data_IF_939724249579
#
_entry.id   IF_939724249579
#
_cell.length_a   1.000
_cell.length_b   1.000
_cell.length_c   1.000
_cell.angle_alpha   90.00
_cell.angle_beta   90.00
_cell.angle_gamma   90.00
#
_symmetry.space_group_name_H-M   'P 1'
#
loop_
_entity.id
_entity.type
_entity.pdbx_description
1 polymer ?
#
# COMPACT_ATOMS: atom_id res chain seq x y z
N UNK A 1 5.31 7.53 17.24
CA UNK A 1 5.11 7.10 15.83
C UNK A 1 4.79 6.22 15.16
N UNK A 2 3.52 5.45 15.87
CA UNK A 2 3.51 4.02 15.21
C UNK A 2 2.86 4.10 13.76
N UNK A 3 3.56 3.83 12.68
CA UNK A 3 2.84 3.90 11.54
C UNK A 3 4.02 3.77 10.38
N UNK A 4 4.00 2.83 9.34
CA UNK A 4 5.00 2.68 8.16
C UNK A 4 5.22 3.64 7.29
N UNK A 5 4.77 4.66 7.36
CA UNK A 5 5.07 6.42 6.90
C UNK A 5 6.27 6.81 7.83
N UNK A 6 6.06 6.77 9.32
CA UNK A 6 7.04 7.55 9.31
C UNK A 6 8.53 6.51 9.50
N UNK A 7 8.45 5.46 9.40
CA UNK A 7 9.56 4.44 8.98
C UNK A 7 10.10 4.51 7.51
N UNK A 8 9.07 5.44 6.41
CA UNK A 8 9.66 5.05 4.90
C UNK A 8 9.43 4.10 4.73
N UNK A 9 8.19 3.22 5.06
CA UNK A 9 8.38 1.45 4.54
C UNK A 9 6.88 1.79 4.06
N UNK A 10 6.32 2.83 3.98
CA UNK A 10 4.79 2.71 3.02
C UNK A 10 4.86 4.43 2.49
N UNK A 11 4.08 4.15 1.15
CA UNK A 11 3.37 5.41 -0.14
C UNK A 11 2.19 5.33 0.17
N UNK A 12 1.64 6.51 0.05
CA UNK A 12 0.06 6.26 -0.47
C UNK A 12 -0.07 7.18 -1.44
N UNK A 13 -0.49 6.71 -2.98
CA UNK A 13 -0.76 7.34 -4.12
C UNK A 13 -1.97 7.93 -3.58
N UNK A 14 -2.56 9.07 -4.23
CA UNK A 14 -3.49 10.24 -4.31
C UNK A 14 -3.77 9.63 -6.04
N UNK A 15 -4.69 8.67 -5.79
CA UNK A 15 -5.41 8.86 -7.28
C UNK A 15 -7.00 8.52 -7.97
N UNK A 16 -7.74 8.65 -8.87
CA UNK A 16 -8.77 8.47 -8.83
C UNK A 16 -9.17 6.99 -8.56
N UNK A 17 -10.31 6.60 -9.05
CA UNK A 17 -10.75 5.03 -8.68
C UNK A 17 -10.38 3.95 -9.46
N UNK A 18 -10.02 4.61 -11.05
CA UNK A 18 -10.02 4.04 -12.21
C UNK A 18 -8.31 3.87 -12.18
N UNK A 19 -7.58 4.86 -12.12
CA UNK A 19 -6.10 4.62 -11.87
C UNK A 19 -5.73 3.73 -10.30
N UNK A 20 -6.48 4.16 -9.45
CA UNK A 20 -6.29 3.41 -7.86
C UNK A 20 -6.54 1.62 -8.35
N UNK A 21 -7.61 1.45 -8.97
CA UNK A 21 -7.87 -0.13 -9.22
C UNK A 21 -6.83 -0.91 -10.03
N UNK A 22 -6.12 -0.15 -11.65
CA UNK A 22 -4.99 -0.23 -12.41
C UNK A 22 -3.64 -0.90 -11.45
N UNK A 23 -3.67 0.69 -10.35
CA UNK A 23 -2.15 0.85 -9.59
C UNK A 23 -2.12 -0.69 -8.18
N UNK A 24 -3.28 -0.74 -8.06
CA UNK A 24 -3.20 -1.69 -6.76
C UNK A 24 -2.96 -3.05 -7.49
N UNK A 25 -3.33 -3.63 -9.15
CA UNK A 25 -3.23 -4.59 -9.46
C UNK A 25 -2.16 -4.81 -9.94
N UNK A 26 -1.10 -3.47 -10.08
CA UNK A 26 -0.17 -3.84 -11.21
C UNK A 26 1.09 -3.59 -9.85
N UNK A 27 0.73 -3.40 -8.49
CA UNK A 27 1.64 -3.25 -7.48
C UNK A 27 1.76 -4.63 -6.90
N UNK A 28 0.51 -5.68 -6.81
CA UNK A 28 0.47 -7.04 -6.36
C UNK A 28 0.84 -8.03 -7.54
N UNK A 29 0.88 -7.46 -8.91
CA UNK A 29 1.51 -8.65 -9.53
C UNK A 29 2.87 -8.47 -9.88
N UNK A 30 3.28 -7.45 -9.28
CA UNK A 30 4.90 -7.06 -8.91
C UNK A 30 5.55 -6.91 -7.62
N UNK A 31 4.64 -7.59 -6.73
CA UNK A 31 4.76 -7.48 -5.11
C UNK A 31 6.41 -7.74 -4.96
N UNK A 32 7.00 -8.54 -5.20
CA UNK A 32 7.83 -9.41 -5.22
C UNK A 32 8.99 -8.10 -5.68
N UNK A 33 8.67 -7.79 -6.80
CA UNK A 33 10.14 -7.09 -7.43
C UNK A 33 10.15 -5.90 -6.54
N UNK A 34 8.93 -5.47 -6.41
CA UNK A 34 8.90 -3.55 -5.36
C UNK A 34 9.33 -3.98 -4.10
N UNK A 35 9.62 -5.11 -3.43
CA UNK A 35 9.81 -5.50 -1.89
C UNK A 35 7.91 -5.43 -1.17
N UNK A 36 7.16 -4.93 -1.85
CA UNK A 36 5.76 -4.82 -1.29
C UNK A 36 5.44 -5.63 -0.33
N UNK A 37 5.04 -5.24 0.74
CA UNK A 37 4.72 -6.36 1.78
C UNK A 37 3.04 -6.65 1.72
N UNK A 38 2.12 -5.39 1.62
CA UNK A 38 0.62 -5.35 1.29
C UNK A 38 0.50 -3.97 1.05
N UNK A 39 -1.03 -4.26 0.24
CA UNK A 39 -1.97 -2.74 -0.25
C UNK A 39 -2.97 -2.87 0.38
N UNK A 40 -3.87 -1.75 0.56
CA UNK A 40 -5.11 -1.25 1.20
C UNK A 40 -5.27 -0.39 -0.05
N UNK A 41 -6.21 -0.73 -0.34
CA UNK A 41 -7.31 -0.09 -1.72
C UNK A 41 -8.80 -0.31 -0.78
N UNK A 42 -9.42 0.51 -1.29
CA UNK A 42 -10.80 0.76 -1.21
C UNK A 42 -11.44 -0.20 -0.50
N UNK A 43 -11.48 0.00 1.15
CA UNK A 43 -11.32 -1.03 2.36
C UNK A 43 -10.92 -1.94 2.31
N UNK A 44 -9.96 -2.72 1.26
CA UNK A 44 -10.06 -4.08 1.03
C UNK A 44 -8.64 -4.01 1.28
N UNK A 45 -7.85 -4.95 2.15
CA UNK A 45 -6.10 -5.66 2.30
C UNK A 45 -6.04 -6.43 1.47
N UNK A 46 -4.79 -6.78 1.08
CA UNK A 46 -4.18 -7.87 0.46
C UNK A 46 -2.22 -7.83 0.43
N UNK A 47 -2.07 -8.64 0.83
CA UNK A 47 -0.90 -9.16 1.32
C UNK A 47 -0.20 -10.19 0.09
N UNK A 48 -0.85 -10.32 -0.97
CA UNK A 48 -0.59 -11.71 -2.02
C UNK A 48 -1.45 -13.23 -2.07
N UNK A 49 -2.06 -12.93 -0.64
CA UNK A 49 -2.47 -14.12 -0.45
C UNK A 49 -4.64 -13.45 -0.77
N UNK A 50 -4.53 -12.23 -1.42
CA UNK A 50 -5.76 -11.88 -1.78
C UNK A 50 -7.01 -10.82 -1.26
N UNK A 51 -7.82 -10.73 -1.70
CA UNK A 51 -8.38 -9.33 -1.04
C UNK A 51 -9.72 -9.56 0.57
N UNK A 52 -8.96 -8.86 1.17
CA UNK A 52 -9.66 -8.96 2.71
C UNK A 52 -10.65 -7.88 2.68
N UNK A 53 -11.67 -8.00 3.22
CA UNK A 53 -12.39 -6.51 3.72
C UNK A 53 -11.72 -6.04 5.28
N UNK A 54 -11.61 -4.70 5.21
CA UNK A 54 -11.26 -4.02 6.63
C UNK A 54 -12.32 -3.77 7.47
N UNK A 55 -12.21 -3.44 8.41
CA UNK A 55 -13.18 -2.64 9.18
C UNK A 55 -13.92 -1.66 8.83
N UNK A 56 -14.67 -0.88 9.12
CA UNK A 56 -15.07 0.88 8.67
C UNK A 56 -14.47 1.38 9.62
N UNK A 57 -13.51 1.96 9.41
CA UNK A 57 -12.55 3.11 10.19
C UNK A 57 -13.21 4.15 10.23
N UNK A 58 -14.47 4.75 9.64
CA UNK A 58 -15.34 6.05 9.73
C UNK A 58 -15.13 7.31 8.90
N UNK A 59 -14.25 7.45 8.40
CA UNK A 59 -14.21 7.83 6.82
C UNK A 59 -13.56 7.62 5.25
N UNK A 60 -13.24 8.54 4.63
CA UNK A 60 -13.14 8.25 3.29
C UNK A 60 -11.51 8.09 3.40
N UNK A 61 -11.07 8.80 3.69
CA UNK A 61 -9.41 8.60 3.79
C UNK A 61 -8.89 7.22 4.43
N UNK A 62 -9.43 6.89 6.06
CA UNK A 62 -9.43 5.53 7.04
C UNK A 62 -9.71 4.73 5.85
N UNK A 63 -10.71 4.63 5.14
CA UNK A 63 -10.95 3.48 4.32
C UNK A 63 -10.28 3.39 3.09
N UNK A 64 -9.60 4.54 3.08
CA UNK A 64 -8.42 4.13 1.63
C UNK A 64 -9.53 4.33 0.16
N UNK A 65 -10.39 4.89 0.44
CA UNK A 65 -11.47 5.20 -0.46
C UNK A 65 -10.77 6.00 -2.12
N UNK A 66 -9.87 6.91 -0.96
CA UNK A 66 -9.02 8.50 -2.34
C UNK A 66 -7.83 8.40 -2.25
N UNK A 67 -7.08 7.30 -1.63
CA UNK A 67 -5.83 6.63 -2.46
C UNK A 67 -5.43 5.37 -1.90
N UNK A 68 -4.33 4.73 -3.11
CA UNK A 68 -3.98 3.36 -2.57
C UNK A 68 -2.40 3.42 -1.42
N UNK A 69 -2.82 2.90 -0.71
CA UNK A 69 -1.71 3.02 0.21
C UNK A 69 -0.95 1.54 -0.08
N UNK A 70 0.11 1.73 -0.34
CA UNK A 70 1.31 0.87 -0.30
C UNK A 70 2.33 0.73 0.63
N UNK A 71 2.44 -0.57 1.10
CA UNK A 71 3.50 -0.88 2.20
C UNK A 71 4.83 -1.93 1.46
N UNK A 72 5.95 -1.84 2.27
CA UNK A 72 7.51 -2.53 1.92
C UNK A 72 8.00 -3.02 3.37
N UNK A 73 8.44 -4.04 2.65
CA UNK A 73 9.63 -4.98 3.41
C UNK A 73 10.25 -3.70 3.87
N UNK A 74 11.39 -4.05 5.41
CA UNK A 74 12.23 -3.27 5.98
C UNK A 74 13.67 -3.74 5.51
N UNK A 75 13.51 -4.24 4.04
CA UNK A 75 14.73 -4.70 3.74
C UNK A 75 15.65 -4.40 2.50
N UNK A 76 15.01 -3.08 1.97
CA UNK A 76 15.91 -2.22 1.04
C UNK A 76 17.35 -1.50 1.35
N UNK A 77 18.24 -2.63 1.14
CA UNK A 77 19.41 -2.35 1.73
C UNK A 77 20.07 -1.22 0.70
N UNK A 78 19.81 -0.10 1.23
CA UNK A 78 20.11 1.70 0.34
C UNK A 78 21.82 1.40 1.16
N UNK A 79 22.49 0.92 -0.05
CA UNK A 79 23.94 1.38 -0.06
C UNK A 79 24.10 2.71 -0.09
N UNK A 80 24.04 4.08 0.51
CA UNK A 80 24.53 5.38 0.57
C UNK A 80 26.07 5.49 0.74
N UNK A 81 27.02 5.34 -0.16
CA UNK A 81 28.04 5.78 -0.35
C UNK A 81 28.69 7.31 -0.73
N UNK A 82 29.40 8.19 0.88
CA UNK A 82 29.23 9.34 0.96
C UNK A 82 30.25 9.67 -0.43
#
# INVERSE_FOLDING_TARGET
MSGEHPAGLALDFMVDTETGNALADYVLAHQAEFGVSYVIWSQQYNDGNGWSMMEDRGSVTENHYDHVHVSFHPSAEVSVTC
#
